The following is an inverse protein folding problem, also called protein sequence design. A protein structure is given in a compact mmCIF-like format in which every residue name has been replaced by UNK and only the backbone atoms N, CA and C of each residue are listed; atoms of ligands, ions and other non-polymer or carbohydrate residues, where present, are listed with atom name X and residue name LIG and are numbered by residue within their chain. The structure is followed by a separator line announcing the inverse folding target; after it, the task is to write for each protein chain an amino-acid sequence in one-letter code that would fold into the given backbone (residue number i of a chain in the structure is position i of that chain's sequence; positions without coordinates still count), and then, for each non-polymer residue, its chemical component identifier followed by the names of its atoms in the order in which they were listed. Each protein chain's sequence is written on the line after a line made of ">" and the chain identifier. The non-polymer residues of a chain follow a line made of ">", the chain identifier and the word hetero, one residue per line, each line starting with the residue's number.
data_IF_384188954783
#
_entry.id   IF_384188954783
#
_cell.length_a   1.000
_cell.length_b   1.000
_cell.length_c   1.000
_cell.angle_alpha   90.00
_cell.angle_beta   90.00
_cell.angle_gamma   90.00
#
_symmetry.space_group_name_H-M   'P 1'
#
loop_
_entity.id
_entity.type
_entity.pdbx_description
1 polymer ?
#
# COMPACT_ATOMS: atom_id res chain seq x y z
N UNK A 1 11.20 4.85 -9.87
CA UNK A 1 11.53 3.10 -9.31
C UNK A 1 12.09 2.21 -8.57
N UNK A 2 12.57 2.84 -7.53
CA UNK A 2 13.27 2.57 -6.57
C UNK A 2 12.69 3.43 -4.83
N UNK A 3 12.85 2.88 -3.83
CA UNK A 3 12.17 3.36 -2.51
C UNK A 3 12.72 2.77 -1.68
N UNK A 4 14.21 2.17 -1.49
CA UNK A 4 15.17 1.58 -0.81
C UNK A 4 14.38 0.47 -0.14
N UNK A 5 14.56 0.72 1.55
CA UNK A 5 14.38 -0.86 2.31
C UNK A 5 12.77 -0.58 2.47
N UNK A 6 11.46 -0.43 1.87
CA UNK A 6 10.54 -0.60 1.59
C UNK A 6 9.89 -2.10 1.78
N UNK A 7 8.79 -2.53 2.17
CA UNK A 7 9.09 -3.92 2.99
C UNK A 7 9.02 -5.15 1.69
N UNK A 8 8.61 -4.93 0.72
CA UNK A 8 8.92 -5.64 -0.51
C UNK A 8 10.40 -5.71 -1.08
N UNK A 9 10.81 -5.07 -1.27
CA UNK A 9 12.67 -4.71 -1.36
C UNK A 9 13.02 -5.79 -0.30
N UNK A 10 13.00 -5.76 1.21
CA UNK A 10 13.09 -5.62 2.43
C UNK A 10 12.75 -7.70 2.36
N UNK A 11 11.48 -7.84 1.69
CA UNK A 11 11.37 -9.18 1.72
C UNK A 11 11.91 -10.22 0.81
N UNK A 12 12.34 -9.14 -0.71
CA UNK A 12 12.76 -9.76 -1.86
C UNK A 12 14.86 -10.23 -1.11
N UNK A 13 15.32 -9.41 -0.22
CA UNK A 13 16.37 -9.33 0.39
C UNK A 13 16.46 -10.99 1.18
N UNK A 14 15.54 -10.82 2.14
CA UNK A 14 15.24 -11.73 3.00
C UNK A 14 15.38 -13.21 2.44
N UNK A 15 14.49 -13.13 1.11
CA UNK A 15 14.45 -14.62 0.71
C UNK A 15 16.57 -14.99 0.09
N UNK A 16 16.95 -13.89 -0.50
CA UNK A 16 17.52 -14.03 -1.38
C UNK A 16 19.17 -14.69 -0.53
N UNK A 17 19.04 -14.00 0.97
CA UNK A 17 19.73 -14.07 1.70
C UNK A 17 19.93 -16.13 2.29
N UNK A 18 19.22 -16.57 1.54
CA UNK A 18 19.21 -18.04 1.95
C UNK A 18 19.73 -18.46 0.72
N UNK A 19 20.57 -18.07 -0.40
CA UNK A 19 20.59 -18.50 -1.92
C UNK A 19 19.27 -19.09 -2.46
N UNK A 20 18.33 -19.14 -2.81
CA UNK A 20 17.55 -19.03 -3.57
C UNK A 20 17.72 -18.79 -5.11
N UNK A 21 17.11 -18.96 -6.12
CA UNK A 21 17.15 -18.31 -7.10
C UNK A 21 15.86 -16.78 -7.01
N UNK A 22 16.25 -16.11 -8.50
CA UNK A 22 16.33 -14.75 -8.27
C UNK A 22 14.51 -14.91 -8.73
N UNK A 23 13.70 -15.59 -9.09
CA UNK A 23 12.39 -15.66 -8.92
C UNK A 23 11.69 -16.16 -8.29
N UNK A 24 12.09 -16.72 -7.29
CA UNK A 24 11.46 -17.31 -5.97
C UNK A 24 11.55 -15.68 -5.29
N UNK A 25 12.99 -14.89 -5.15
CA UNK A 25 13.01 -13.49 -4.57
C UNK A 25 11.94 -12.67 -4.89
N UNK A 26 11.82 -12.40 -6.42
CA UNK A 26 10.81 -11.63 -7.01
C UNK A 26 9.56 -11.97 -6.95
N UNK A 27 8.97 -13.19 -6.50
CA UNK A 27 7.61 -13.99 -6.38
C UNK A 27 7.01 -13.16 -4.87
N UNK A 28 8.17 -13.16 -4.04
CA UNK A 28 8.14 -12.85 -2.47
C UNK A 28 7.72 -11.44 -2.56
N UNK A 29 8.50 -10.73 -3.24
CA UNK A 29 8.37 -9.30 -3.44
C UNK A 29 6.78 -8.92 -3.44
N UNK A 30 6.70 -9.10 -5.09
CA UNK A 30 5.24 -9.09 -5.68
C UNK A 30 4.23 -9.15 -4.42
N UNK A 31 4.12 -11.04 -3.73
CA UNK A 31 3.35 -10.85 -2.59
C UNK A 31 3.41 -9.39 -1.68
N UNK A 32 4.19 -9.15 -0.78
CA UNK A 32 4.06 -8.14 -0.35
C UNK A 32 4.24 -6.97 -0.85
N UNK A 33 3.74 -6.99 -2.35
CA UNK A 33 4.10 -5.18 -2.59
C UNK A 33 2.34 -5.16 -2.78
N UNK A 34 1.61 -6.46 -3.21
CA UNK A 34 -0.05 -6.32 -3.53
C UNK A 34 -0.53 -6.45 -1.99
N UNK A 35 -0.34 -6.17 -1.12
CA UNK A 35 -0.84 -5.76 0.42
C UNK A 35 -0.92 -4.64 0.70
N UNK A 36 -2.58 -4.25 1.30
CA UNK A 36 -3.09 -2.59 1.15
C UNK A 36 -2.10 -1.79 1.68
N UNK A 37 -1.44 -2.26 2.49
CA UNK A 37 -0.56 -1.06 3.39
C UNK A 37 0.94 -0.61 2.69
N UNK A 38 0.89 -1.26 1.34
CA UNK A 38 1.58 -1.00 0.66
C UNK A 38 1.43 -0.83 -1.07
N UNK A 39 2.05 -1.49 -1.81
CA UNK A 39 1.92 -1.18 -3.18
C UNK A 39 -0.11 -1.49 -3.42
N UNK A 40 -0.31 -2.36 -2.71
CA UNK A 40 -2.11 -1.91 -3.00
C UNK A 40 -2.79 -0.81 -2.41
N UNK A 41 -2.21 0.32 -1.89
CA UNK A 41 -2.96 1.33 -1.79
C UNK A 41 -3.22 2.46 -2.59
N UNK A 42 -2.54 2.13 -3.64
CA UNK A 42 -3.03 3.09 -4.70
C UNK A 42 -4.48 2.55 -5.77
N UNK A 43 -5.11 1.51 -5.40
CA UNK A 43 -6.29 0.80 -6.02
C UNK A 43 -6.99 0.93 -4.84
N UNK A 44 -7.23 0.82 -3.77
CA UNK A 44 -7.52 1.37 -2.49
C UNK A 44 -7.63 3.02 -2.44
N UNK A 45 -6.99 3.84 -3.11
CA UNK A 45 -6.92 5.27 -2.71
C UNK A 45 -8.01 5.55 -3.54
N UNK A 46 -7.54 5.11 -5.11
CA UNK A 46 -8.77 5.13 -6.35
C UNK A 46 -10.44 5.15 -6.13
N UNK A 47 -10.22 3.64 -5.28
CA UNK A 47 -11.76 3.34 -4.65
C UNK A 47 -12.54 3.99 -4.30
N UNK A 48 -11.74 4.93 -2.97
CA UNK A 48 -11.82 5.79 -2.42
C UNK A 48 -12.05 6.84 -2.82
N UNK A 49 -11.39 7.93 -3.62
CA UNK A 49 -12.22 9.12 -4.74
C UNK A 49 -13.04 8.31 -5.38
N UNK A 50 -13.76 7.54 -6.06
CA UNK A 50 -14.92 6.98 -6.94
C UNK A 50 -16.50 6.89 -6.35
N UNK A 51 -15.93 6.92 -4.59
CA UNK A 51 -17.26 7.02 -4.35
C UNK A 51 -17.98 8.28 -3.70
N UNK A 52 -16.83 9.38 -4.45
CA UNK A 52 -17.81 10.74 -4.20
C UNK A 52 -17.79 11.51 -5.27
N UNK A 53 -19.22 11.81 -5.31
CA UNK A 53 -19.52 12.50 -6.79
C UNK A 53 -18.96 13.98 -6.74
N UNK A 54 -19.21 14.72 -5.55
CA UNK A 54 -18.45 16.34 -5.30
C UNK A 54 -17.74 16.10 -4.03
N UNK A 55 -16.52 17.45 -4.66
CA UNK A 55 -16.26 17.15 -2.63
C UNK A 55 -16.70 17.70 -1.09
N UNK A 56 -17.54 17.92 -1.47
CA UNK A 56 -18.27 18.28 -0.29
C UNK A 56 -18.83 16.74 -0.11
N UNK A 57 -19.50 15.95 -0.33
CA UNK A 57 -19.50 14.51 -0.19
C UNK A 57 -18.40 13.97 0.75
N UNK A 58 -17.04 13.88 -0.39
CA UNK A 58 -15.88 13.29 -0.06
C UNK A 58 -15.40 13.84 1.44
N UNK A 59 -15.35 15.57 1.93
CA UNK A 59 -15.29 15.77 3.30
C UNK A 59 -15.77 15.51 4.22
N UNK A 60 -17.37 15.40 4.04
CA UNK A 60 -18.53 14.74 4.86
C UNK A 60 -18.32 12.94 5.70
N UNK A 61 -17.61 12.47 3.77
CA UNK A 61 -17.05 10.77 4.06
C UNK A 61 -15.57 10.46 4.65
N UNK A 62 -14.79 11.49 4.72
CA UNK A 62 -13.45 11.76 5.10
C UNK A 62 -13.39 12.22 6.68
N UNK A 63 -14.53 12.81 7.13
CA UNK A 63 -14.72 13.08 8.39
C UNK A 63 -14.86 12.05 9.53
N UNK A 64 -15.89 11.55 8.95
CA UNK A 64 -16.98 10.03 9.17
C UNK A 64 -16.08 9.21 9.39
N UNK A 65 -15.13 8.78 8.62
CA UNK A 65 -13.78 7.74 8.51
C UNK A 65 -12.79 8.30 9.58
N UNK A 66 -12.45 9.60 9.51
CA UNK A 66 -11.67 9.55 10.70
C UNK A 66 -12.22 9.83 12.22
N UNK A 67 -13.22 10.53 12.49
CA UNK A 67 -13.77 9.92 13.35
C UNK A 67 -14.74 8.00 14.21
N UNK A 68 -14.58 7.52 12.79
CA UNK A 68 -14.27 5.98 13.33
C UNK A 68 -12.79 5.70 13.48
N UNK A 69 -12.03 6.29 13.27
CA UNK A 69 -10.43 6.00 13.17
C UNK A 69 -10.39 4.70 12.46
N UNK A 70 -10.75 5.06 10.99
CA UNK A 70 -10.67 3.81 9.84
C UNK A 70 -9.30 4.73 9.15
N UNK A 71 -8.64 3.75 8.15
CA UNK A 71 -7.23 4.37 7.62
C UNK A 71 -8.29 4.73 6.60
N UNK A 72 -7.20 5.77 6.14
CA UNK A 72 -7.31 6.85 4.90
C UNK A 72 -6.11 6.33 4.23
N UNK A 73 -7.01 5.38 3.28
CA UNK A 73 -5.67 5.14 1.80
C UNK A 73 -5.18 6.23 0.82
N UNK A 74 -4.16 6.02 0.35
CA UNK A 74 -3.38 7.32 0.08
C UNK A 74 -2.74 8.19 0.99
N UNK A 75 -2.79 7.82 1.98
CA UNK A 75 -2.36 8.78 3.31
C UNK A 75 -1.58 7.86 4.29
N UNK A 76 -0.07 8.36 4.91
CA UNK A 76 0.53 7.44 5.98
C UNK A 76 1.74 7.11 5.62
N UNK A 77 3.09 7.57 6.03
CA UNK A 77 4.34 7.28 5.12
C UNK A 77 4.77 7.13 6.33
N UNK A 78 5.62 5.78 6.75
CA UNK A 78 6.51 5.55 7.49
C UNK A 78 7.73 5.71 6.88
N UNK A 79 8.59 6.46 6.88
CA UNK A 79 9.71 6.87 6.09
C UNK A 79 10.40 5.73 7.11
#
# INVERSE_FOLDING_TARGET
>A
AEHELNASTFTARTIVSTLPDFYSAVTGGIGALRGPLHGGANEAAMELIEKYATPDEAEKGLMNMLAAKKLIMGFGHPV
#
